data_IF_317937002184
#
_entry.id   IF_317937002184
#
_cell.length_a   1.000
_cell.length_b   1.000
_cell.length_c   1.000
_cell.angle_alpha   90.00
_cell.angle_beta   90.00
_cell.angle_gamma   90.00
#
_symmetry.space_group_name_H-M   'P 1'
#
loop_
_entity.id
_entity.type
_entity.pdbx_description
1 polymer ?
#
# COMPACT_ATOMS: atom_id res chain seq x y z
N UNK A 1 -19.59 -62.19 -9.66
CA UNK A 1 -21.06 -61.11 -9.40
C UNK A 1 -20.31 -60.79 -7.72
N UNK A 2 -19.74 -59.97 -7.37
CA UNK A 2 -20.11 -58.40 -8.41
C UNK A 2 -18.91 -57.21 -7.96
N UNK A 3 -18.72 -56.81 -9.32
CA UNK A 3 -17.49 -55.63 -9.11
C UNK A 3 -18.47 -54.46 -8.59
N UNK A 4 -17.59 -54.36 -7.28
CA UNK A 4 -18.32 -52.46 -6.84
C UNK A 4 -17.17 -51.87 -7.28
N UNK A 5 -17.67 -51.17 -8.55
CA UNK A 5 -17.36 -49.76 -8.61
C UNK A 5 -17.48 -48.85 -7.97
N UNK A 6 -16.25 -48.63 -7.62
CA UNK A 6 -15.16 -47.34 -6.79
C UNK A 6 -16.09 -46.45 -7.34
N UNK A 7 -16.60 -45.25 -6.86
CA UNK A 7 -17.22 -44.42 -7.63
C UNK A 7 -16.06 -43.16 -7.65
N UNK A 8 -15.05 -42.62 -8.60
CA UNK A 8 -14.44 -42.05 -8.55
C UNK A 8 -15.21 -40.66 -7.96
N UNK A 9 -14.56 -39.78 -7.06
CA UNK A 9 -14.98 -38.78 -6.66
C UNK A 9 -15.12 -37.37 -7.91
N UNK A 10 -15.86 -37.20 -7.99
CA UNK A 10 -16.01 -36.01 -8.85
C UNK A 10 -14.84 -34.90 -8.55
N UNK A 11 -14.20 -34.10 -10.13
CA UNK A 11 -13.70 -33.00 -9.32
C UNK A 11 -14.44 -31.75 -8.80
N UNK A 12 -14.39 -31.62 -7.58
CA UNK A 12 -14.66 -30.60 -7.48
C UNK A 12 -14.13 -29.14 -8.02
N UNK A 13 -15.65 -28.55 -8.46
CA UNK A 13 -15.35 -27.40 -9.08
C UNK A 13 -13.93 -26.13 -8.71
N UNK A 14 -13.39 -26.15 -9.49
CA UNK A 14 -12.32 -24.93 -9.47
C UNK A 14 -13.09 -23.68 -9.16
N UNK A 15 -13.34 -23.31 -7.40
CA UNK A 15 -13.78 -22.54 -7.16
C UNK A 15 -13.03 -21.05 -7.69
N UNK A 16 -13.75 -20.21 -8.98
CA UNK A 16 -12.81 -18.88 -9.09
C UNK A 16 -11.68 -18.34 -8.50
N UNK A 17 -11.26 -17.88 -8.99
CA UNK A 17 -9.86 -16.67 -7.80
C UNK A 17 -10.80 -16.12 -7.44
N UNK A 18 -10.95 -15.17 -6.16
CA UNK A 18 -11.70 -14.40 -5.81
C UNK A 18 -10.63 -12.93 -6.60
N UNK A 19 -11.84 -12.62 -7.47
CA UNK A 19 -10.75 -10.90 -8.23
C UNK A 19 -10.15 -9.92 -6.88
N UNK A 20 -9.38 -9.51 -7.55
CA UNK A 20 -8.77 -8.13 -6.89
C UNK A 20 -9.67 -7.64 -5.79
N UNK A 21 -10.63 -7.02 -6.43
CA UNK A 21 -11.64 -6.31 -5.45
C UNK A 21 -12.08 -6.65 -4.67
N UNK A 22 -12.23 -8.70 -4.60
CA UNK A 22 -13.00 -9.20 -3.70
C UNK A 22 -12.16 -9.17 -2.22
N UNK A 23 -10.56 -9.34 -2.78
CA UNK A 23 -10.05 -9.14 -1.47
C UNK A 23 -9.23 -7.99 -1.18
N UNK A 24 -9.78 -7.12 -1.84
CA UNK A 24 -9.32 -5.66 -0.91
C UNK A 24 -10.77 -5.38 -0.07
N UNK A 25 -11.98 -6.13 -0.64
CA UNK A 25 -13.13 -5.72 0.14
C UNK A 25 -13.21 -6.68 1.08
N UNK A 26 -12.47 -7.31 1.76
CA UNK A 26 -12.15 -8.67 2.40
C UNK A 26 -11.55 -8.13 3.54
N UNK A 27 -10.24 -6.98 3.68
CA UNK A 27 -9.72 -6.29 4.25
C UNK A 27 -10.80 -5.07 5.13
N UNK A 28 -11.37 -5.03 6.29
CA UNK A 28 -11.88 -4.20 6.60
C UNK A 28 -11.38 -2.99 7.02
N UNK A 29 -9.61 -2.92 7.49
CA UNK A 29 -9.12 -1.93 7.21
C UNK A 29 -8.82 -0.71 6.06
N UNK A 30 -8.20 -2.00 5.11
CA UNK A 30 -8.20 -1.34 3.89
C UNK A 30 -9.57 -0.86 3.04
N UNK A 31 -10.89 -1.55 3.80
CA UNK A 31 -11.60 -1.12 2.81
C UNK A 31 -12.34 0.37 3.80
N UNK A 32 -12.38 0.44 5.20
CA UNK A 32 -12.39 1.72 5.93
C UNK A 32 -11.45 3.19 5.50
N UNK A 33 -10.25 2.26 5.01
CA UNK A 33 -9.02 3.81 4.65
C UNK A 33 -9.82 3.80 3.21
N UNK A 34 -10.35 3.20 2.39
CA UNK A 34 -10.86 3.69 1.20
C UNK A 34 -12.00 4.19 1.27
N UNK A 35 -13.15 4.23 2.24
CA UNK A 35 -14.15 4.57 2.28
C UNK A 35 -13.59 6.28 2.50
N UNK A 36 -12.79 6.35 3.80
CA UNK A 36 -12.64 7.40 4.49
C UNK A 36 -11.95 8.44 3.35
N UNK A 37 -10.83 7.64 2.57
CA UNK A 37 -10.48 8.43 1.65
C UNK A 37 -11.30 9.11 0.54
N UNK A 38 -12.20 8.08 0.12
CA UNK A 38 -13.19 8.45 -1.03
C UNK A 38 -14.16 9.98 -0.98
N UNK A 39 -14.25 9.47 0.57
CA UNK A 39 -15.44 10.95 1.05
C UNK A 39 -14.59 11.82 1.13
N UNK A 40 -13.62 11.73 1.80
CA UNK A 40 -12.49 13.45 2.28
C UNK A 40 -12.60 13.40 0.84
N UNK A 41 -12.05 12.99 -0.43
CA UNK A 41 -11.48 13.48 -1.86
C UNK A 41 -12.94 13.79 -2.51
N UNK A 42 -14.07 13.09 -2.36
CA UNK A 42 -15.37 13.96 -2.61
C UNK A 42 -15.95 15.21 -2.33
N UNK A 43 -15.48 15.39 -1.33
CA UNK A 43 -15.78 16.38 -0.59
C UNK A 43 -14.79 17.43 -1.04
N UNK A 44 -13.46 17.35 -0.89
CA UNK A 44 -12.72 18.39 -1.54
C UNK A 44 -12.50 18.61 -3.06
N UNK A 45 -12.74 17.71 -3.78
CA UNK A 45 -13.08 17.43 -5.47
C UNK A 45 -14.48 18.86 -5.65
N UNK A 46 -15.21 18.47 -4.74
CA UNK A 46 -16.79 19.23 -4.66
C UNK A 46 -16.91 20.84 -3.92
N UNK A 47 -15.71 21.10 -3.21
CA UNK A 47 -15.08 22.39 -3.21
C UNK A 47 -16.04 23.54 -4.17
N UNK A 48 -15.56 23.22 -5.40
CA UNK A 48 -16.38 24.81 -5.92
C UNK A 48 -17.67 24.80 -6.28
N UNK A 49 -18.40 23.36 -6.17
CA UNK A 49 -19.67 23.38 -6.31
C UNK A 49 -20.47 23.41 -4.95
N UNK A 50 -20.12 23.19 -3.82
CA UNK A 50 -20.48 23.34 -2.58
C UNK A 50 -20.73 24.68 -2.18
N UNK A 51 -21.69 25.42 -1.04
CA UNK A 51 -22.29 26.50 -1.27
C UNK A 51 -21.26 27.02 0.05
N UNK A 52 -19.84 27.42 -0.01
CA UNK A 52 -19.13 27.30 0.66
C UNK A 52 -18.73 28.90 0.52
N UNK A 53 -18.27 29.56 1.90
CA UNK A 53 -18.08 31.04 1.53
C UNK A 53 -16.37 31.37 1.19
N UNK A 54 -15.98 32.21 0.25
CA UNK A 54 -14.59 32.13 -0.40
C UNK A 54 -13.72 32.30 0.94
N UNK A 55 -12.69 31.38 1.10
CA UNK A 55 -11.62 30.69 1.69
C UNK A 55 -10.69 31.67 1.99
N UNK A 56 -10.39 32.79 1.31
CA UNK A 56 -9.86 34.03 1.47
C UNK A 56 -10.02 35.25 1.34
N UNK A 57 -11.42 35.69 1.63
CA UNK A 57 -12.30 36.60 2.30
C UNK A 57 -11.90 36.85 3.86
N UNK A 58 -11.18 38.08 4.84
CA UNK A 58 -10.87 38.64 5.45
C UNK A 58 -12.16 38.88 6.21
N UNK A 59 -12.50 38.98 7.41
CA UNK A 59 -13.14 39.82 8.20
C UNK A 59 -12.88 39.44 9.16
N UNK A 60 -12.12 40.97 9.60
CA UNK A 60 -11.73 40.99 11.28
C UNK A 60 -12.30 40.98 12.08
N UNK A 61 -13.36 41.80 11.38
CA UNK A 61 -14.71 41.73 12.91
C UNK A 61 -15.13 40.43 13.38
N UNK A 62 -14.69 39.19 12.92
CA UNK A 62 -15.29 37.88 13.16
C UNK A 62 -13.87 36.78 13.47
N UNK A 63 -13.25 37.44 13.72
CA UNK A 63 -11.96 37.02 14.14
C UNK A 63 -12.29 35.97 15.58
N UNK A 64 -11.84 34.89 14.83
CA UNK A 64 -11.47 33.85 16.44
C UNK A 64 -12.96 33.45 16.88
N UNK A 65 -14.11 33.51 16.20
CA UNK A 65 -15.49 32.82 16.55
C UNK A 65 -14.89 31.48 16.58
N UNK A 66 -15.78 30.73 18.04
CA UNK A 66 -15.88 29.91 18.00
C UNK A 66 -16.58 28.67 17.31
N UNK A 67 -16.54 27.96 17.23
CA UNK A 67 -16.98 26.57 16.38
C UNK A 67 -18.79 26.75 16.81
N UNK A 68 -19.39 26.44 15.83
CA UNK A 68 -20.80 26.88 16.07
C UNK A 68 -21.06 27.88 16.19
N UNK A 69 -20.21 28.53 15.81
CA UNK A 69 -20.88 30.08 15.40
C UNK A 69 -21.86 30.18 14.33
N UNK A 70 -22.84 31.27 14.05
CA UNK A 70 -23.48 31.24 13.09
C UNK A 70 -22.90 31.81 11.49
N UNK A 71 -22.87 30.70 10.87
CA UNK A 71 -22.40 30.99 9.41
C UNK A 71 -20.87 30.54 9.43
N UNK A 72 -20.64 30.15 10.28
CA UNK A 72 -19.30 30.00 10.73
C UNK A 72 -19.21 28.08 11.43
N UNK A 73 -19.80 26.98 10.72
CA UNK A 73 -19.64 25.39 10.83
C UNK A 73 -18.16 25.14 12.34
N UNK A 74 -17.24 25.78 11.60
CA UNK A 74 -15.85 25.32 12.21
C UNK A 74 -15.17 26.14 13.04
N UNK A 75 -15.87 27.69 13.12
CA UNK A 75 -15.17 28.99 13.81
C UNK A 75 -14.69 29.41 12.12
N UNK A 76 -13.97 30.29 12.92
CA UNK A 76 -12.96 31.37 12.00
C UNK A 76 -11.64 31.71 12.53
N UNK A 77 -10.67 31.96 11.48
CA UNK A 77 -9.21 32.14 12.01
C UNK A 77 -9.24 33.49 13.02
N UNK A 78 -7.53 33.76 12.73
CA UNK A 78 -6.90 35.10 13.11
C UNK A 78 -7.01 36.47 12.72
N UNK A 79 -7.88 35.92 11.39
CA UNK A 79 -8.19 36.73 10.04
C UNK A 79 -9.39 37.06 9.79
N UNK A 80 -10.50 36.49 10.92
CA UNK A 80 -12.17 36.23 10.54
C UNK A 80 -12.27 35.02 9.04
N UNK A 81 -11.36 34.59 8.68
CA UNK A 81 -11.94 33.95 7.23
C UNK A 81 -12.55 32.15 7.83
N UNK A 82 -13.80 31.56 7.22
CA UNK A 82 -14.20 30.67 7.41
C UNK A 82 -13.31 29.36 7.38
N UNK A 83 -13.09 28.49 8.51
CA UNK A 83 -11.98 27.77 8.73
C UNK A 83 -12.94 26.32 7.69
N UNK A 84 -14.21 26.17 8.05
CA UNK A 84 -14.91 25.24 7.33
C UNK A 84 -14.25 25.14 5.50
N UNK A 85 -14.07 26.39 5.29
CA UNK A 85 -14.20 26.55 3.44
C UNK A 85 -12.77 26.67 3.40
N UNK A 86 -11.83 27.42 4.36
CA UNK A 86 -10.46 26.81 4.14
C UNK A 86 -9.64 24.87 4.57
N UNK A 87 -10.38 24.16 5.27
CA UNK A 87 -10.13 23.14 5.24
C UNK A 87 -10.46 22.52 4.20
N UNK A 88 -11.81 22.38 3.49
CA UNK A 88 -12.19 21.74 2.06
C UNK A 88 -10.85 22.31 1.30
N UNK A 89 -10.88 23.17 0.74
CA UNK A 89 -9.91 23.96 -0.33
C UNK A 89 -9.12 23.71 0.10
N UNK A 90 -8.19 23.81 1.17
CA UNK A 90 -6.59 23.43 1.47
C UNK A 90 -6.83 21.66 1.53
N UNK A 91 -7.81 21.01 1.56
CA UNK A 91 -7.30 19.53 2.06
C UNK A 91 -7.31 19.09 0.16
N UNK A 92 -7.78 20.03 -0.91
CA UNK A 92 -7.95 19.88 -2.28
C UNK A 92 -6.60 19.98 -3.19
N UNK A 93 -5.85 21.13 -1.94
CA UNK A 93 -4.55 21.48 -2.65
C UNK A 93 -3.31 20.31 -1.74
N UNK A 94 -3.51 19.90 -0.74
CA UNK A 94 -2.43 18.85 0.04
C UNK A 94 -2.71 17.85 -0.71
N UNK A 95 -3.75 17.50 -1.02
CA UNK A 95 -3.92 16.12 -1.78
C UNK A 95 -3.41 16.53 -3.19
N UNK A 96 -3.60 17.42 -4.02
CA UNK A 96 -2.88 17.53 -5.52
C UNK A 96 -1.32 17.23 -5.53
N UNK A 97 -0.83 18.10 -4.08
CA UNK A 97 0.71 18.38 -4.01
C UNK A 97 0.92 17.20 -3.70
N UNK A 98 0.93 16.35 -2.20
CA UNK A 98 1.31 15.09 -2.50
C UNK A 98 1.27 13.90 -3.18
N UNK A 99 0.10 14.09 -3.91
CA UNK A 99 0.31 12.75 -5.08
C UNK A 99 1.26 13.51 -6.14
N UNK A 100 1.47 14.73 -6.59
CA UNK A 100 1.92 14.95 -7.30
C UNK A 100 3.72 15.01 -7.41
N UNK A 101 4.11 15.33 -5.55
CA UNK A 101 5.55 14.50 -5.85
C UNK A 101 5.52 13.81 -5.39
N UNK A 102 4.60 12.82 -5.23
CA UNK A 102 5.03 11.23 -5.44
C UNK A 102 4.69 10.63 -6.60
N UNK A 103 4.45 11.38 -7.69
CA UNK A 103 4.69 11.02 -8.91
C UNK A 103 5.84 10.71 -9.92
N UNK A 104 6.45 12.37 -9.51
CA UNK A 104 7.65 12.67 -10.06
C UNK A 104 9.03 11.89 -9.30
N UNK A 105 8.50 11.89 -8.10
CA UNK A 105 9.59 10.88 -7.27
C UNK A 105 9.49 9.94 -7.34
N UNK A 106 8.68 8.79 -7.76
CA UNK A 106 8.47 7.60 -8.24
C UNK A 106 9.07 7.54 -9.50
N UNK A 107 8.46 8.41 -10.48
CA UNK A 107 8.87 8.19 -11.58
C UNK A 107 10.72 8.34 -12.14
N UNK A 108 11.01 9.47 -11.71
CA UNK A 108 12.65 9.85 -11.76
C UNK A 108 12.97 8.56 -11.04
N UNK A 109 13.01 8.52 -9.80
CA UNK A 109 13.19 7.82 -8.93
C UNK A 109 13.05 5.71 -9.62
N UNK A 110 12.10 5.66 -10.31
CA UNK A 110 12.06 4.06 -10.71
C UNK A 110 12.52 4.25 -12.10
N UNK A 111 12.83 5.33 -13.29
CA UNK A 111 13.60 5.18 -13.75
C UNK A 111 15.36 4.65 -13.74
N UNK A 112 15.61 5.51 -12.92
CA UNK A 112 16.93 5.79 -12.57
C UNK A 112 17.91 4.34 -12.15
N UNK A 113 16.74 3.38 -10.99
CA UNK A 113 16.81 2.58 -10.58
C UNK A 113 16.61 1.21 -11.45
N UNK A 114 15.94 1.35 -12.28
CA UNK A 114 15.81 0.21 -14.14
C UNK A 114 16.99 0.69 -14.41
N UNK A 115 17.70 1.96 -14.79
CA UNK A 115 18.53 2.06 -15.74
C UNK A 115 20.12 1.80 -14.75
N UNK A 116 19.98 1.47 -13.53
CA UNK A 116 21.25 0.92 -12.77
C UNK A 116 21.08 -0.41 -12.83
N UNK A 117 20.09 -1.01 -11.98
CA UNK A 117 20.35 -2.29 -12.15
C UNK A 117 19.95 -3.15 -13.06
N UNK A 118 19.67 -2.85 -14.22
CA UNK A 118 19.99 -3.57 -15.45
C UNK A 118 21.28 -2.82 -16.21
N UNK A 119 21.94 -1.75 -16.44
CA UNK A 119 22.81 -1.75 -16.92
C UNK A 119 24.18 -2.29 -15.89
N UNK A 120 23.50 -2.15 -14.94
CA UNK A 120 25.20 -2.67 -13.87
C UNK A 120 26.66 -1.61 -13.73
N UNK A 121 27.29 -2.72 -13.26
CA UNK A 121 28.97 -2.27 -13.20
C UNK A 121 29.14 -0.63 -13.28
N UNK A 122 29.41 -0.43 -14.08
CA UNK A 122 29.64 1.15 -14.42
C UNK A 122 28.68 2.67 -13.50
N UNK A 123 27.79 2.14 -14.44
CA UNK A 123 26.57 2.84 -14.50
C UNK A 123 25.81 2.45 -13.01
N UNK A 124 25.72 1.80 -12.73
CA UNK A 124 25.17 1.05 -11.67
C UNK A 124 25.93 1.81 -10.30
N UNK A 125 27.20 1.95 -10.70
CA UNK A 125 27.89 2.29 -9.17
C UNK A 125 27.81 4.09 -9.71
N UNK A 126 27.84 4.65 -10.61
CA UNK A 126 27.64 6.00 -10.56
C UNK A 126 26.43 7.22 -10.33
N UNK A 127 25.16 5.99 -10.68
CA UNK A 127 24.12 5.97 -10.26
C UNK A 127 23.70 6.13 -8.92
N UNK A 128 24.28 5.07 -8.16
CA UNK A 128 24.05 5.25 -6.95
C UNK A 128 24.82 5.89 -5.98
N UNK A 129 26.58 6.17 -6.21
CA UNK A 129 26.95 6.91 -5.46
C UNK A 129 26.16 8.22 -5.79
N UNK A 130 25.33 8.47 -6.68
CA UNK A 130 24.71 9.82 -6.24
C UNK A 130 23.74 10.05 -5.61
N UNK A 131 22.70 8.79 -5.51
CA UNK A 131 22.12 8.47 -4.58
C UNK A 131 22.44 8.63 -2.95
N UNK A 132 23.11 7.51 -2.88
CA UNK A 132 24.23 7.39 -1.66
C UNK A 132 24.59 8.77 -1.24
N UNK A 133 24.98 9.46 -2.00
CA UNK A 133 25.43 11.13 -1.66
C UNK A 133 24.09 11.69 -1.23
N UNK A 134 22.94 11.97 -2.00
CA UNK A 134 22.24 12.63 -1.64
C UNK A 134 21.50 12.16 -0.04
N UNK A 135 21.14 11.46 -0.24
CA UNK A 135 20.97 10.72 1.27
C UNK A 135 21.79 10.60 2.56
N UNK A 136 22.97 10.50 2.39
CA UNK A 136 23.82 11.01 3.31
C UNK A 136 23.16 12.34 4.50
N UNK A 137 22.27 13.25 3.39
CA UNK A 137 21.89 13.90 4.38
C UNK A 137 20.87 14.37 4.89
N UNK A 138 20.51 14.46 6.09
CA UNK A 138 19.18 13.91 6.86
C UNK A 138 18.12 14.61 6.59
N UNK A 139 17.02 14.11 5.44
CA UNK A 139 16.01 14.22 4.54
C UNK A 139 15.36 15.72 4.97
N UNK A 140 14.85 15.71 6.20
CA UNK A 140 14.25 17.21 6.45
C UNK A 140 15.31 18.41 6.25
N UNK A 141 16.38 18.00 6.88
CA UNK A 141 16.59 19.34 6.99
C UNK A 141 17.54 19.71 5.39
N UNK A 142 17.11 18.84 4.32
CA UNK A 142 17.83 19.02 3.15
C UNK A 142 16.99 19.54 2.31
N UNK A 143 15.44 19.12 2.16
CA UNK A 143 14.46 19.56 1.78
C UNK A 143 14.17 21.33 2.26
N UNK A 144 14.26 21.33 3.49
CA UNK A 144 14.39 22.43 4.45
C UNK A 144 15.33 23.60 3.58
N UNK A 145 16.65 23.21 3.19
CA UNK A 145 18.08 24.03 2.30
C UNK A 145 17.39 24.06 0.96
N UNK A 146 16.82 22.75 0.40
CA UNK A 146 16.28 23.66 -0.90
C UNK A 146 15.42 24.40 -1.28
N UNK A 147 14.25 24.51 -0.42
CA UNK A 147 13.68 25.26 -0.14
C UNK A 147 14.17 26.62 0.12
N UNK A 148 15.11 26.79 0.74
CA UNK A 148 15.58 28.13 1.52
C UNK A 148 16.79 28.60 0.10
N UNK A 149 17.18 28.07 -0.50
CA UNK A 149 17.15 28.33 -2.01
C UNK A 149 16.30 29.06 -2.81
N UNK A 150 15.22 27.76 -2.82
CA UNK A 150 13.83 28.14 -4.16
C UNK A 150 13.43 29.05 -3.63
N UNK A 151 13.34 29.86 -2.89
CA UNK A 151 12.08 30.34 -1.80
C UNK A 151 10.93 30.24 -1.53
N UNK A 152 10.26 30.13 -0.29
CA UNK A 152 9.16 29.86 0.14
C UNK A 152 7.77 29.64 -1.01
N UNK A 153 7.13 28.38 -0.71
CA UNK A 153 6.19 28.54 -1.72
C UNK A 153 5.83 26.69 -2.02
N UNK A 154 4.13 26.80 -2.60
CA UNK A 154 3.87 25.38 -2.24
C UNK A 154 4.51 24.54 -3.61
N UNK A 155 4.77 25.35 -4.88
CA UNK A 155 5.72 24.64 -5.82
C UNK A 155 6.70 24.17 -5.74
N UNK A 156 7.74 24.91 -4.74
CA UNK A 156 9.08 24.67 -4.68
C UNK A 156 8.65 23.88 -3.42
N UNK A 157 7.98 23.86 -2.39
CA UNK A 157 7.62 22.65 -1.14
C UNK A 157 7.62 21.39 -2.13
N UNK A 158 6.80 21.61 -3.44
CA UNK A 158 6.75 20.35 -3.47
C UNK A 158 7.99 19.76 -4.31
N UNK A 159 8.59 20.30 -5.31
CA UNK A 159 9.73 20.15 -6.04
C UNK A 159 10.89 19.81 -4.98
N UNK A 160 11.09 20.34 -3.98
CA UNK A 160 12.01 19.50 -2.92
C UNK A 160 11.79 18.30 -2.38
N UNK A 161 10.43 18.25 -1.87
CA UNK A 161 10.32 16.63 -1.38
C UNK A 161 10.17 15.66 -2.25
N UNK A 162 9.79 15.95 -3.37
CA UNK A 162 10.06 14.92 -4.67
C UNK A 162 11.39 14.47 -4.98
N UNK A 163 12.46 15.52 -5.17
CA UNK A 163 13.51 15.42 -5.44
C UNK A 163 14.36 14.52 -4.33
N UNK A 164 13.88 14.61 -2.78
CA UNK A 164 14.62 14.33 -1.69
C UNK A 164 14.24 12.48 -1.89
N UNK A 165 13.13 12.03 -2.44
CA UNK A 165 12.49 11.31 -2.32
C UNK A 165 12.74 10.40 -3.82
N UNK A 166 13.25 11.18 -4.56
CA UNK A 166 13.75 9.81 -5.65
C UNK A 166 14.72 9.14 -5.47
N UNK A 167 15.71 9.56 -4.60
CA UNK A 167 16.72 8.36 -3.82
C UNK A 167 15.82 7.19 -3.18
N UNK A 168 14.84 6.79 -2.63
CA UNK A 168 13.97 6.08 -1.70
C UNK A 168 13.99 4.82 -3.09
N UNK A 169 12.56 5.23 -4.08
CA UNK A 169 12.31 4.94 -4.87
C UNK A 169 13.41 4.32 -6.19
N UNK A 170 14.63 4.55 -6.62
CA UNK A 170 15.46 4.81 -7.34
C UNK A 170 16.20 3.18 -6.56
N UNK A 171 16.53 3.19 -5.32
CA UNK A 171 17.63 2.18 -4.34
C UNK A 171 16.22 1.27 -4.59
N UNK A 172 15.00 1.69 -4.16
CA UNK A 172 13.87 -0.08 -4.06
C UNK A 172 13.87 -0.53 -5.37
N UNK A 173 13.45 0.14 -6.58
CA UNK A 173 13.33 -0.19 -7.78
C UNK A 173 14.60 -0.83 -8.34
N UNK A 174 15.96 -0.75 -7.98
CA UNK A 174 16.90 -0.93 -8.13
C UNK A 174 17.38 -2.60 -7.97
N UNK A 175 17.01 -2.57 -6.76
CA UNK A 175 17.16 -3.85 -6.13
C UNK A 175 16.36 -5.10 -6.67
N UNK A 176 14.80 -4.79 -7.11
CA UNK A 176 14.56 -5.77 -7.71
C UNK A 176 15.11 -5.96 -9.29
N UNK A 177 15.39 -4.96 -9.83
CA UNK A 177 15.72 -4.97 -11.04
C UNK A 177 17.19 -6.08 -11.90
N UNK A 178 18.03 -5.73 -10.76
CA UNK A 178 19.19 -6.35 -9.92
C UNK A 178 18.86 -7.55 -10.38
N UNK A 179 17.93 -8.30 -9.74
CA UNK A 179 17.61 -9.43 -9.31
C UNK A 179 16.84 -9.91 -10.40
N UNK A 180 16.05 -9.00 -11.34
CA UNK A 180 15.10 -9.62 -12.87
C UNK A 180 16.20 -9.63 -14.05
N UNK A 181 16.86 -8.95 -14.00
CA UNK A 181 17.92 -8.84 -15.16
C UNK A 181 18.90 -9.86 -14.98
N UNK A 182 19.10 -11.17 -14.24
CA UNK A 182 20.04 -12.06 -14.43
C UNK A 182 18.64 -13.21 -14.75
N UNK A 183 17.38 -13.33 -14.68
CA UNK A 183 16.97 -14.27 -14.90
C UNK A 183 16.54 -14.72 -16.62
N UNK A 184 16.07 -16.18 -16.44
CA UNK A 184 16.38 -16.66 -18.16
C UNK A 184 15.62 -15.99 -19.19
N UNK A 185 14.36 -15.52 -18.76
CA UNK A 185 13.64 -14.63 -19.65
C UNK A 185 13.96 -13.63 -20.57
N UNK A 186 15.51 -12.81 -19.85
CA UNK A 186 15.76 -11.77 -20.45
C UNK A 186 16.89 -12.53 -20.86
N UNK A 187 17.71 -13.18 -21.09
CA UNK A 187 18.63 -14.23 -21.68
C UNK A 187 17.81 -14.42 -23.39
N UNK A 188 17.05 -14.90 -22.72
CA UNK A 188 15.70 -15.15 -24.29
C UNK A 188 15.68 -14.08 -24.99
N UNK A 189 15.17 -13.22 -24.35
CA UNK A 189 14.48 -11.91 -24.89
C UNK A 189 16.11 -11.10 -25.49
N UNK A 190 17.42 -11.04 -25.16
CA UNK A 190 18.50 -10.51 -25.47
C UNK A 190 18.97 -11.58 -27.21
N UNK A 191 18.91 -12.78 -26.58
CA UNK A 191 19.11 -13.75 -28.00
C UNK A 191 17.91 -13.83 -28.76
N UNK A 192 16.94 -13.01 -28.47
CA UNK A 192 15.73 -12.70 -29.84
C UNK A 192 16.17 -11.91 -30.70
N UNK A 193 17.33 -10.95 -29.83
CA UNK A 193 17.34 -9.67 -30.52
C UNK A 193 17.14 -8.20 -30.40
N UNK A 194 16.49 -8.21 -28.89
CA UNK A 194 15.83 -7.38 -28.40
C UNK A 194 17.11 -6.00 -28.06
N UNK A 195 16.58 -4.80 -28.04
CA UNK A 195 17.93 -3.76 -27.47
C UNK A 195 17.41 -3.81 -26.09
N UNK A 196 18.40 -3.19 -25.21
CA UNK A 196 18.64 -2.90 -24.14
C UNK A 196 17.01 -2.23 -23.69
N UNK A 197 16.69 -0.97 -24.33
CA UNK A 197 15.54 -0.51 -24.16
C UNK A 197 14.31 -0.82 -24.60
N UNK A 198 14.16 -1.85 -25.42
CA UNK A 198 13.19 -3.07 -25.32
C UNK A 198 13.32 -3.57 -24.16
N UNK A 199 13.85 -4.38 -24.10
CA UNK A 199 14.27 -5.52 -22.34
C UNK A 199 13.70 -4.30 -21.35
N UNK A 200 14.48 -3.32 -21.21
CA UNK A 200 14.37 -2.46 -19.81
C UNK A 200 12.38 -2.41 -20.04
N UNK A 201 11.91 -1.77 -20.86
CA UNK A 201 10.64 -1.31 -21.25
C UNK A 201 9.37 -2.05 -21.07
N UNK A 202 9.77 -3.51 -21.98
CA UNK A 202 9.05 -4.43 -22.36
C UNK A 202 8.73 -5.59 -21.54
N UNK A 203 9.87 -5.92 -20.98
CA UNK A 203 10.54 -7.26 -20.42
C UNK A 203 10.67 -6.87 -18.85
N UNK A 204 11.00 -6.00 -18.07
CA UNK A 204 11.94 -5.64 -16.94
C UNK A 204 10.66 -4.99 -16.36
N UNK A 205 10.30 -3.52 -16.91
CA UNK A 205 8.96 -2.51 -16.28
C UNK A 205 7.79 -3.32 -16.23
N UNK A 206 7.15 -4.03 -16.96
CA UNK A 206 5.84 -4.94 -16.22
C UNK A 206 6.15 -5.67 -15.24
N UNK A 207 7.71 -6.16 -15.12
CA UNK A 207 7.73 -7.01 -13.38
C UNK A 207 7.74 -6.40 -12.49
N UNK A 208 8.33 -4.87 -12.60
CA UNK A 208 8.57 -4.11 -11.51
C UNK A 208 7.41 -3.02 -10.90
N UNK A 209 6.47 -2.89 -12.02
CA UNK A 209 5.41 -1.84 -12.17
C UNK A 209 4.54 -2.77 -10.98
N UNK A 210 3.80 -3.72 -10.35
CA UNK A 210 3.58 -3.77 -8.99
C UNK A 210 3.79 -3.51 -7.97
N UNK A 211 5.34 -3.17 -7.78
CA UNK A 211 6.10 -2.97 -6.91
C UNK A 211 6.24 -1.68 -6.60
N UNK A 212 6.38 -0.81 -8.16
CA UNK A 212 6.24 1.23 -7.95
C UNK A 212 5.35 1.56 -7.30
N UNK A 213 3.96 0.62 -8.06
CA UNK A 213 2.52 0.79 -7.40
C UNK A 213 1.99 1.05 -5.91
N UNK A 214 2.73 -0.40 -5.74
CA UNK A 214 2.93 -0.82 -3.79
C UNK A 214 3.52 0.19 -3.18
N UNK A 215 5.01 0.71 -3.79
CA UNK A 215 5.95 1.71 -3.25
C UNK A 215 5.02 3.25 -3.54
N UNK A 216 4.77 3.73 -4.19
CA UNK A 216 3.05 4.68 -4.54
C UNK A 216 2.63 4.66 -3.13
N UNK A 217 2.01 4.03 -2.83
CA UNK A 217 0.33 3.86 -2.47
C UNK A 217 1.04 3.84 -0.67
N UNK A 218 2.02 3.66 -0.04
CA UNK A 218 2.54 3.32 1.03
C UNK A 218 3.31 4.58 0.74
N UNK A 219 3.70 5.50 0.17
CA UNK A 219 4.60 6.70 0.11
C UNK A 219 3.66 8.01 0.05
N UNK A 220 2.67 8.04 -0.65
CA UNK A 220 1.51 9.38 -0.74
C UNK A 220 1.24 9.79 0.71
N UNK A 221 0.83 9.09 1.98
CA UNK A 221 0.89 9.55 3.22
C UNK A 221 2.03 9.86 3.96
N UNK A 222 3.06 9.73 3.61
CA UNK A 222 4.16 10.70 3.83
C UNK A 222 4.39 11.68 2.70
N UNK A 223 4.48 11.76 2.00
CA UNK A 223 4.20 12.63 1.09
C UNK A 223 3.94 13.92 1.44
N UNK A 224 2.21 13.53 1.82
CA UNK A 224 1.39 14.50 2.36
C UNK A 224 2.11 14.96 3.71
N UNK A 225 2.08 14.19 4.73
CA UNK A 225 2.68 14.95 5.93
C UNK A 225 4.17 15.53 5.37
N UNK A 226 4.86 15.58 4.76
CA UNK A 226 6.47 16.16 4.78
C UNK A 226 5.94 17.38 3.76
N UNK A 227 4.95 17.51 3.22
CA UNK A 227 4.89 18.96 2.54
C UNK A 227 3.40 20.03 2.83
N UNK A 228 2.91 19.27 4.14
CA UNK A 228 2.17 19.85 5.00
C UNK A 228 3.46 20.39 6.20
N UNK A 229 4.27 19.42 6.26
CA UNK A 229 5.11 19.71 7.77
C UNK A 229 6.19 21.22 7.25
N UNK A 230 6.51 21.27 5.86
CA UNK A 230 7.33 22.74 5.08
C UNK A 230 6.28 23.68 5.22
N UNK A 231 4.85 23.41 4.72
CA UNK A 231 3.92 24.77 5.16
C UNK A 231 3.92 25.21 6.43
N UNK A 232 3.63 24.07 7.49
CA UNK A 232 3.65 24.32 9.09
C UNK A 232 4.69 25.72 9.25
N UNK A 233 5.40 25.03 8.83
CA UNK A 233 7.17 25.53 8.58
C UNK A 233 6.95 27.18 8.10
N UNK A 234 6.42 27.26 7.39
CA UNK A 234 6.13 28.75 6.99
C UNK A 234 6.97 28.88 5.27
N UNK A 235 7.73 27.75 5.05
CA UNK A 235 7.72 27.36 3.92
C UNK A 235 7.55 26.98 2.34
N UNK A 236 5.96 26.50 2.73
CA UNK A 236 5.05 25.76 1.68
C UNK A 236 4.09 26.75 1.39
N UNK A 237 2.26 26.64 1.53
CA UNK A 237 1.84 27.35 0.93
C UNK A 237 2.02 29.27 2.12
N UNK A 238 2.03 29.94 1.06
CA UNK A 238 1.92 31.35 1.21
C UNK A 238 0.50 32.23 0.97
N UNK A 239 0.05 32.94 1.96
CA UNK A 239 -1.28 33.87 2.32
C UNK A 239 -1.60 34.48 0.67
N UNK A 240 -2.77 34.46 0.27
CA UNK A 240 -3.92 33.78 1.10
C UNK A 240 -4.14 32.13 1.01
N UNK A 241 -3.36 31.70 0.10
CA UNK A 241 -3.69 30.49 -0.18
C UNK A 241 -3.70 29.26 0.65
N UNK A 242 -4.70 28.75 1.20
CA UNK A 242 -5.38 27.91 2.57
C UNK A 242 -4.17 26.68 1.89
N UNK A 243 -3.98 25.84 2.85
CA UNK A 243 -2.67 24.44 2.71
C UNK A 243 -3.58 23.91 4.42
N UNK A 244 -3.65 22.47 4.71
CA UNK A 244 -3.74 21.99 5.98
C UNK A 244 -2.36 22.02 6.35
N UNK A 245 -1.35 22.06 6.55
CA UNK A 245 -0.07 22.67 6.96
C UNK A 245 -0.12 24.22 7.44
N UNK A 246 -0.33 24.88 6.26
CA UNK A 246 0.06 26.64 6.74
C UNK A 246 -1.51 26.49 7.89
N UNK A 247 -2.28 26.31 7.61
CA UNK A 247 -3.53 26.42 8.53
C UNK A 247 -3.33 26.18 9.86
N UNK A 248 -2.44 24.63 9.92
CA UNK A 248 -2.20 24.37 11.51
C UNK A 248 -1.43 25.14 11.84
N UNK A 249 0.01 25.54 11.32
CA UNK A 249 1.34 26.33 11.23
C UNK A 249 0.80 27.84 11.95
N UNK A 250 -0.05 28.55 11.44
CA UNK A 250 -1.02 29.41 12.30
C UNK A 250 -1.46 29.50 13.43
N UNK A 251 -2.46 28.39 12.92
CA UNK A 251 -3.14 28.18 14.43
C UNK A 251 -2.19 27.74 16.00
N UNK A 252 -0.93 27.54 15.85
CA UNK A 252 -0.05 26.87 16.65
C UNK A 252 0.10 28.01 17.82
N UNK A 253 0.32 29.60 17.02
CA UNK A 253 0.64 30.61 18.11
C UNK A 253 -0.41 30.83 18.48
N UNK A 254 -2.05 30.61 18.25
CA UNK A 254 -3.16 30.95 19.24
C UNK A 254 -3.73 29.46 19.79
N UNK A 255 -3.07 28.28 20.14
CA UNK A 255 -3.45 26.93 20.58
C UNK A 255 -3.88 27.06 21.79
N UNK A 256 -3.61 28.05 22.73
CA UNK A 256 -4.26 28.20 24.18
C UNK A 256 -5.47 28.76 24.23
N UNK A 257 -5.58 29.88 23.21
CA UNK A 257 -6.70 30.49 22.64
C UNK A 257 -8.09 29.96 22.19
N UNK A 258 -7.31 29.58 21.10
CA UNK A 258 -8.36 28.88 19.95
C UNK A 258 -8.08 27.68 19.38
N UNK A 259 -7.98 26.63 20.21
CA UNK A 259 -7.23 25.31 19.65
C UNK A 259 -8.43 24.91 18.48
N UNK A 260 -9.25 25.35 18.03
CA UNK A 260 -9.73 24.95 17.31
C UNK A 260 -9.04 25.32 15.93
N UNK A 261 -8.49 26.10 15.54
CA UNK A 261 -7.81 27.28 14.65
C UNK A 261 -6.77 25.97 14.28
N UNK A 262 -6.11 25.20 15.08
CA UNK A 262 -4.91 24.07 14.67
C UNK A 262 -5.53 22.88 14.93
N UNK A 263 -6.31 22.40 15.86
CA UNK A 263 -6.84 21.16 16.14
C UNK A 263 -7.23 20.54 14.56
N UNK A 264 -8.02 21.39 14.21
CA UNK A 264 -9.21 20.59 13.03
C UNK A 264 -8.40 20.77 11.95
N UNK A 265 -7.35 21.14 11.52
CA UNK A 265 -6.38 21.31 10.05
C UNK A 265 -5.87 19.88 10.83
N UNK A 266 -4.84 19.08 11.50
CA UNK A 266 -4.30 18.28 12.25
C UNK A 266 -5.32 17.09 12.40
N UNK A 267 -6.28 16.84 12.53
CA UNK A 267 -6.93 15.89 12.33
C UNK A 267 -7.67 15.79 11.18
N UNK A 268 -7.90 16.67 10.04
CA UNK A 268 -7.77 16.45 8.82
C UNK A 268 -6.57 15.81 8.02
N UNK A 269 -5.61 16.52 8.36
CA UNK A 269 -3.95 15.93 7.83
C UNK A 269 -3.63 14.27 8.54
N UNK A 270 -4.34 14.23 9.63
CA UNK A 270 -4.14 13.22 10.32
C UNK A 270 -5.34 11.53 9.59
N UNK A 271 -6.24 12.30 9.52
CA UNK A 271 -7.26 11.43 8.80
C UNK A 271 -7.20 10.89 6.95
N UNK A 272 -6.65 11.85 6.65
CA UNK A 272 -6.18 12.03 5.48
C UNK A 272 -5.02 10.86 4.87
N UNK A 273 -4.05 11.38 5.99
CA UNK A 273 -2.87 10.11 6.08
C UNK A 273 -2.75 8.99 6.58
N UNK A 274 -4.03 8.45 7.54
CA UNK A 274 -4.40 7.25 8.22
C UNK A 274 -5.27 6.48 6.77
N UNK A 275 -6.26 7.13 6.08
CA UNK A 275 -6.68 6.74 4.95
C UNK A 275 -6.18 6.18 3.99
N UNK A 276 -5.13 6.70 3.45
CA UNK A 276 -4.33 6.57 2.35
C UNK A 276 -2.93 5.44 2.99
N UNK A 277 -2.71 5.46 4.19
CA UNK A 277 -1.63 4.19 4.69
C UNK A 277 -2.80 3.16 4.51
N UNK A 278 -3.84 3.04 5.12
CA UNK A 278 -4.95 2.13 5.55
C UNK A 278 -4.91 1.68 3.94
N UNK A 279 -5.44 2.46 3.06
CA UNK A 279 -5.70 2.21 1.77
C UNK A 279 -4.65 1.34 0.91
N UNK A 280 -3.29 2.03 0.88
CA UNK A 280 -1.90 1.53 0.42
C UNK A 280 -1.75 0.22 0.64
N UNK A 281 -1.75 -0.33 2.38
CA UNK A 281 -1.41 -1.80 2.66
C UNK A 281 -2.57 -2.90 2.07
N UNK A 282 -3.64 -2.43 1.84
CA UNK A 282 -4.99 -2.98 1.59
C UNK A 282 -4.60 -3.44 -0.57
N UNK A 283 -3.99 -2.07 -1.14
CA UNK A 283 -3.15 -2.48 -2.32
C UNK A 283 -2.08 -3.09 -2.34
N UNK A 284 -1.37 -3.28 -1.63
CA UNK A 284 -0.15 -3.97 -1.16
C UNK A 284 -0.99 -5.30 -1.20
N UNK A 285 -1.22 -5.69 -0.38
CA UNK A 285 -1.79 -7.07 -0.07
C UNK A 285 -2.89 -7.91 -1.25
N UNK A 286 -3.15 -7.13 -1.85
CA UNK A 286 -3.60 -7.46 -3.12
C UNK A 286 -2.90 -7.99 -4.80
N UNK A 287 -2.19 -7.02 -4.85
CA UNK A 287 -0.82 -6.90 -5.60
C UNK A 287 0.44 -7.95 -5.09
N UNK A 288 0.21 -8.00 -3.86
CA UNK A 288 1.97 -8.85 -3.45
C UNK A 288 1.60 -10.33 -3.99
N UNK A 289 1.97 -11.12 -4.81
CA UNK A 289 1.41 -12.61 -5.27
C UNK A 289 1.92 -13.88 -4.13
N UNK A 290 2.83 -13.57 -3.29
CA UNK A 290 2.81 -14.34 -2.21
C UNK A 290 2.03 -14.26 -1.04
N UNK A 291 0.68 -13.60 -1.00
CA UNK A 291 -0.41 -13.09 -0.49
C UNK A 291 -1.65 -14.22 -1.17
N UNK A 292 -1.48 -13.82 -2.74
CA UNK A 292 -1.83 -15.12 -3.39
C UNK A 292 -2.03 -15.90 -4.15
N UNK A 293 -0.77 -16.66 -3.78
CA UNK A 293 -0.30 -17.92 -3.79
C UNK A 293 -1.20 -18.89 -2.18
N UNK A 294 -1.79 -18.05 -1.40
CA UNK A 294 -2.93 -18.80 -0.52
C UNK A 294 -1.62 -19.24 1.08
N UNK A 295 -0.71 -18.86 1.09
CA UNK A 295 0.23 -18.70 1.79
C UNK A 295 -0.37 -18.70 3.45
N UNK A 296 -1.90 -18.49 3.88
CA UNK A 296 -2.26 -18.26 5.30
C UNK A 296 -3.70 -19.12 4.55
N UNK A 297 -3.54 -20.30 3.69
CA UNK A 297 -4.14 -21.00 3.87
C UNK A 297 -3.53 -22.02 5.37
N UNK A 298 -4.39 -21.98 6.43
CA UNK A 298 -4.14 -22.72 7.60
C UNK A 298 -3.27 -23.96 6.92
N UNK A 299 -2.22 -23.72 7.98
CA UNK A 299 -1.91 -25.35 7.86
C UNK A 299 -2.85 -26.53 8.20
N UNK A 300 -3.31 -27.17 7.05
CA UNK A 300 -4.15 -28.23 7.07
C UNK A 300 -3.00 -29.42 7.10
N UNK A 301 -3.88 -30.52 7.57
CA UNK A 301 -2.94 -31.90 7.60
C UNK A 301 -3.43 -32.31 6.74
N UNK A 302 -2.08 -32.74 5.66
CA UNK A 302 -1.92 -33.51 4.47
C UNK A 302 -2.91 -34.67 4.68
N UNK A 303 -3.13 -35.34 5.58
CA UNK A 303 -3.55 -36.63 5.33
C UNK A 303 -5.72 -36.15 6.00
N UNK A 304 -6.45 -36.56 4.95
CA UNK A 304 -7.53 -36.45 5.21
C UNK A 304 -8.09 -38.02 5.62
N UNK A 305 -8.36 -38.05 6.57
CA UNK A 305 -9.04 -39.56 7.85
C UNK A 305 -10.51 -39.21 6.82
N UNK A 306 -11.06 -40.12 6.13
CA UNK A 306 -12.24 -40.71 6.11
C UNK A 306 -12.41 -41.93 6.82
N UNK A 307 -13.35 -41.14 7.60
CA UNK A 307 -14.31 -42.21 8.60
C UNK A 307 -15.66 -42.67 8.00
N UNK A 308 -15.27 -43.33 7.23
CA UNK A 308 -16.72 -44.18 6.72
C UNK A 308 -17.05 -44.92 7.86
N UNK A 309 -17.92 -44.87 8.31
CA UNK A 309 -19.33 -45.27 9.25
C UNK A 309 -18.85 -46.26 10.33
N UNK A 310 -18.75 -46.93 11.37
CA UNK A 310 -17.79 -47.66 12.25
C UNK A 310 -18.50 -49.38 11.74
N UNK A 311 -17.55 -49.86 11.11
CA UNK A 311 -17.73 -51.36 10.62
C UNK A 311 -17.67 -51.82 12.07
N UNK A 312 -18.78 -52.53 12.06
CA UNK A 312 -18.49 -53.34 13.42
C UNK A 312 -17.12 -54.31 13.82
N UNK A 313 -17.32 -53.59 15.10
CA UNK A 313 -16.05 -54.04 15.92
C UNK A 313 -15.51 -55.47 16.18
N UNK A 314 -14.73 -55.98 15.68
CA UNK A 314 -14.32 -57.61 15.71
C UNK A 314 -14.05 -58.25 17.10
N UNK A 315 -14.63 -59.37 17.61
CA UNK A 315 -14.82 -59.68 18.72
C UNK A 315 -13.12 -59.97 19.08
N UNK A 316 -12.65 -58.94 20.09
CA UNK A 316 -11.21 -59.72 20.14
C UNK A 316 -10.97 -60.82 21.31
N UNK A 317 -9.85 -61.62 20.37
CA UNK A 317 -9.47 -62.89 20.83
C UNK A 317 -8.82 -62.42 22.17
N UNK A 318 -9.42 -63.68 23.22
CA UNK A 318 -9.36 -63.39 24.59
C UNK A 318 -8.17 -63.95 24.76
N UNK A 319 -7.30 -62.65 25.99
CA UNK A 319 -5.95 -62.60 26.17
C UNK A 319 -5.26 -62.02 25.11
N UNK A 320 -5.91 -61.66 24.25
CA UNK A 320 -4.27 -60.40 23.27
C UNK A 320 -4.06 -59.19 23.96
N UNK A 321 -3.64 -58.82 23.95
CA UNK A 321 -2.87 -57.39 24.10
C UNK A 321 -3.24 -56.34 22.65
N UNK A 322 -2.49 -57.09 21.86
CA UNK A 322 -3.53 -56.43 20.30
C UNK A 322 -3.78 -57.40 19.01
N UNK A 323 -4.90 -56.96 18.45
CA UNK A 323 -5.70 -57.88 18.04
C UNK A 323 -6.23 -57.12 16.46
N UNK A 324 -5.20 -57.20 15.38
CA UNK A 324 -5.90 -56.39 14.11
C UNK A 324 -5.92 -57.37 12.80
N UNK A 325 -7.24 -57.29 12.33
CA UNK A 325 -7.87 -58.51 11.57
C UNK A 325 -8.23 -57.29 10.35
N UNK A 326 -7.80 -57.53 8.94
CA UNK A 326 -7.64 -57.16 7.78
C UNK A 326 -7.58 -56.07 7.24
N UNK A 327 -6.17 -55.76 8.30
CA UNK A 327 -5.35 -54.10 7.68
C UNK A 327 -4.51 -54.33 6.92
N UNK A 328 -5.23 -53.06 5.98
CA UNK A 328 -5.19 -52.73 4.66
C UNK A 328 -4.69 -51.09 5.39
N UNK A 329 -3.99 -50.52 4.20
CA UNK A 329 -3.49 -49.30 3.69
C UNK A 329 -2.82 -49.01 2.59
N UNK A 330 -3.15 -47.86 1.67
CA UNK A 330 -3.37 -47.74 0.86
C UNK A 330 -2.75 -45.90 0.42
N UNK A 331 -2.15 -45.41 -0.36
CA UNK A 331 -1.94 -44.03 -0.85
C UNK A 331 -2.36 -43.73 -2.29
N UNK A 332 -2.66 -42.55 -1.86
CA UNK A 332 -3.68 -42.07 -3.29
C UNK A 332 -2.82 -40.84 -3.78
N UNK A 333 -1.81 -41.34 -5.13
CA UNK A 333 -1.41 -40.33 -5.46
C UNK A 333 -1.79 -40.24 -7.22
N UNK A 334 -2.43 -38.72 -7.23
CA UNK A 334 -3.42 -38.03 -8.12
C UNK A 334 -4.49 -39.42 -8.53
N UNK A 335 -4.44 -39.71 -9.67
CA UNK A 335 -5.71 -40.73 -9.45
C UNK A 335 -5.26 -42.00 -9.97
N UNK A 336 -4.52 -42.63 -9.14
CA UNK A 336 -3.93 -43.73 -8.98
C UNK A 336 -3.29 -44.09 -7.39
N UNK A 337 -4.28 -45.11 -7.14
CA UNK A 337 -4.51 -45.98 -5.75
C UNK A 337 -2.85 -47.02 -5.32
N UNK A 338 -1.84 -46.99 -4.59
CA UNK A 338 -0.50 -47.78 -4.45
C UNK A 338 -1.10 -48.55 -3.07
N UNK A 339 -1.73 -49.50 -3.39
CA UNK A 339 -1.40 -50.48 -1.61
C UNK A 339 -0.35 -50.58 -1.18
N UNK A 340 0.22 -50.31 0.15
CA UNK A 340 0.85 -50.24 1.21
C UNK A 340 1.21 -51.30 1.64
N UNK A 341 -0.23 -51.97 2.44
CA UNK A 341 -0.99 -52.86 3.02
C UNK A 341 -1.99 -53.67 2.92
N UNK A 342 -1.73 -54.85 2.69
CA UNK A 342 -3.05 -55.65 2.63
C UNK A 342 -3.42 -56.73 3.20
N UNK A 343 -4.43 -56.51 3.96
CA UNK A 343 -4.90 -58.07 4.20
C UNK A 343 -4.13 -58.71 5.59
N UNK A 344 -3.45 -57.59 6.31
CA UNK A 344 -2.64 -58.28 7.48
C UNK A 344 -3.60 -58.60 8.49
N UNK A 345 -3.74 -59.96 8.82
CA UNK A 345 -3.83 -60.23 10.47
C UNK A 345 -2.69 -60.28 12.05
N UNK A 346 -2.40 -60.16 12.88
CA UNK A 346 -2.03 -60.17 13.62
C UNK A 346 -2.53 -60.35 15.12
N UNK A 347 -2.32 -61.62 15.36
CA UNK A 347 -2.84 -61.50 17.16
C UNK A 347 -1.29 -61.71 17.85
N UNK A 348 -0.72 -60.46 19.30
CA UNK A 348 -0.37 -60.54 20.35
C UNK A 348 -0.29 -60.83 21.37
N UNK A 349 -0.71 -62.03 21.94
CA UNK A 349 -0.67 -62.27 23.28
C UNK A 349 -0.06 -61.76 24.42
#
# INVERSE_FOLDING_TARGET
MTDATLATPEPRARRGRPGSAALLFANTLATAGLVVLVLIALIALAAPILPLADPDVTAPADRLMPVFSAGHPLGTDHLGRDILSRLIWGTRISLAVGLSATFIAAFFGSLLGLVAGYAGGRTDSMVMRGIDMVMAFPYILLALAIVAVLGPGLINALYAIALVNIPFFARNIRGITLGLSRREFVDAARLSGKTPAQILFLEILPNVLPVIVITMSTTVGWMILETAGLSFLGLGAQPPQADLGSMLGEGRKILFTSPHVSVIPGLMIFALVMSINLFGDGVRDVLDPRLRSGALTRPVARTAIMRDAPAEAPVPTAGAVLDIQDLRTEFHVGGSVYKAVGGIDLVLM
#
